data_IF_318996230466
#
_entry.id   IF_318996230466
#
_cell.length_a   1.000
_cell.length_b   1.000
_cell.length_c   1.000
_cell.angle_alpha   90.00
_cell.angle_beta   90.00
_cell.angle_gamma   90.00
#
_symmetry.space_group_name_H-M   'P 1'
#
loop_
_entity.id
_entity.type
_entity.pdbx_description
1 polymer ?
#
# COMPACT_ATOMS: atom_id res chain seq x y z
N UNK A 1 53.38 -31.01 -24.97
CA UNK A 1 53.85 -29.56 -24.65
C UNK A 1 53.00 -28.73 -25.73
N UNK A 2 52.06 -28.12 -25.68
CA UNK A 2 52.04 -26.61 -25.86
C UNK A 2 50.49 -26.20 -25.38
N UNK A 3 50.51 -25.20 -24.54
CA UNK A 3 49.43 -24.52 -23.90
C UNK A 3 48.83 -23.49 -24.99
N UNK A 4 47.45 -23.87 -25.37
CA UNK A 4 46.95 -22.63 -25.66
C UNK A 4 46.40 -22.24 -24.66
N UNK A 5 46.72 -20.88 -24.11
CA UNK A 5 45.92 -20.24 -22.93
C UNK A 5 44.72 -19.67 -23.26
N UNK A 6 43.69 -20.08 -22.41
CA UNK A 6 42.78 -18.33 -22.13
C UNK A 6 42.18 -17.90 -23.23
N UNK A 7 40.88 -18.17 -23.22
CA UNK A 7 39.41 -17.25 -23.25
C UNK A 7 38.27 -17.55 -22.62
N UNK A 8 38.60 -17.69 -21.05
CA UNK A 8 37.21 -17.58 -20.16
C UNK A 8 36.73 -16.41 -20.51
N UNK A 9 36.03 -15.79 -21.45
CA UNK A 9 34.95 -15.11 -21.89
C UNK A 9 33.53 -15.28 -21.15
N UNK A 10 34.15 -14.77 -19.91
CA UNK A 10 33.12 -14.48 -18.70
C UNK A 10 32.10 -13.22 -18.94
N UNK A 11 31.24 -13.89 -19.56
CA UNK A 11 30.34 -12.67 -20.38
C UNK A 11 29.32 -12.32 -19.10
N UNK A 12 29.82 -11.19 -18.26
CA UNK A 12 29.06 -10.69 -16.71
C UNK A 12 28.35 -9.51 -17.52
N UNK A 13 27.12 -10.60 -17.53
CA UNK A 13 26.02 -9.45 -17.94
C UNK A 13 25.44 -8.43 -16.65
N UNK A 14 26.23 -7.39 -16.84
CA UNK A 14 25.81 -6.39 -16.05
C UNK A 14 24.64 -5.95 -16.51
N UNK A 15 24.05 -7.14 -15.76
CA UNK A 15 22.12 -6.63 -15.65
C UNK A 15 22.42 -5.31 -14.71
N UNK A 16 22.41 -4.16 -15.45
CA UNK A 16 21.65 -3.37 -14.65
C UNK A 16 20.32 -3.68 -14.63
N UNK A 17 20.02 -3.61 -13.54
CA UNK A 17 18.82 -3.89 -12.77
C UNK A 17 18.11 -2.48 -13.28
N UNK A 18 17.62 -2.19 -14.51
CA UNK A 18 16.64 -1.15 -15.03
C UNK A 18 15.17 -1.52 -14.45
N UNK A 19 15.11 -0.79 -13.35
CA UNK A 19 13.99 -0.97 -12.68
C UNK A 19 13.07 -0.91 -13.69
N UNK A 20 12.24 -1.78 -14.14
CA UNK A 20 11.23 -2.11 -15.13
C UNK A 20 10.01 -1.50 -14.69
N UNK A 21 9.09 -0.86 -15.61
CA UNK A 21 7.69 -0.03 -15.19
C UNK A 21 7.33 -1.69 -14.84
N UNK A 22 7.35 -2.80 -14.85
CA UNK A 22 7.18 -3.84 -14.19
C UNK A 22 6.80 -4.05 -13.25
N UNK A 23 8.13 -3.40 -12.67
CA UNK A 23 8.26 -3.50 -11.09
C UNK A 23 7.38 -2.40 -10.85
N UNK A 24 6.78 -1.51 -10.81
CA UNK A 24 5.93 -0.83 -10.58
C UNK A 24 4.38 -0.85 -10.45
N UNK A 25 3.89 -1.88 -11.43
CA UNK A 25 3.21 -2.77 -11.33
C UNK A 25 1.99 -3.08 -10.32
N UNK A 26 0.70 -2.70 -10.14
CA UNK A 26 0.16 -3.29 -9.33
C UNK A 26 -0.69 -2.18 -8.16
N UNK A 27 -1.39 -2.12 -7.11
CA UNK A 27 -1.88 -0.78 -6.60
C UNK A 27 -1.03 -0.94 -5.27
N UNK A 28 -1.07 0.38 -5.01
CA UNK A 28 -0.19 1.37 -4.45
C UNK A 28 -1.19 2.37 -3.63
N UNK A 29 -1.06 2.25 -1.60
CA UNK A 29 -1.85 3.27 -1.20
C UNK A 29 -0.75 4.24 -0.55
N UNK A 30 -1.88 5.45 -0.67
CA UNK A 30 -0.78 6.34 0.25
C UNK A 30 -0.36 6.27 1.59
N UNK A 31 0.37 6.06 2.21
CA UNK A 31 1.27 5.59 3.58
C UNK A 31 0.81 6.72 4.44
N UNK A 32 0.20 6.80 5.34
CA UNK A 32 -0.98 7.36 6.81
C UNK A 32 -2.18 7.86 6.32
N UNK A 33 -2.46 7.04 4.88
CA UNK A 33 -4.03 7.55 4.00
C UNK A 33 -4.40 8.52 4.51
N UNK A 34 -4.00 10.02 4.42
CA UNK A 34 -4.34 10.99 3.59
C UNK A 34 -4.43 11.33 2.63
N UNK A 35 -5.47 12.62 2.13
CA UNK A 35 -5.72 12.78 1.51
C UNK A 35 -4.41 13.93 0.44
N UNK A 36 -3.98 13.77 -0.56
CA UNK A 36 -2.87 14.06 -1.02
C UNK A 36 -2.87 15.27 -2.39
N UNK A 37 -2.64 16.35 -2.91
CA UNK A 37 -2.44 17.27 -3.78
C UNK A 37 -3.98 17.52 -3.82
N UNK A 38 -4.67 16.59 -4.84
CA UNK A 38 -5.90 17.51 -5.78
C UNK A 38 -6.65 15.43 -5.55
N UNK A 39 -6.01 15.06 -5.06
CA UNK A 39 -6.91 13.60 -4.55
C UNK A 39 -7.10 13.46 -2.71
N UNK A 40 -9.16 13.62 -2.66
CA UNK A 40 -9.58 13.43 -1.59
C UNK A 40 -9.51 12.56 -0.73
N UNK A 41 -9.59 12.05 0.30
CA UNK A 41 -9.76 10.99 0.93
C UNK A 41 -8.60 10.05 1.12
N UNK A 42 -8.77 8.59 0.90
CA UNK A 42 -7.57 7.81 1.31
C UNK A 42 -7.43 7.75 -0.48
N UNK A 43 -6.35 8.12 -0.87
CA UNK A 43 -5.82 7.76 -2.33
C UNK A 43 -5.17 6.22 -2.27
N UNK A 44 -5.67 5.68 -3.54
CA UNK A 44 -4.83 4.22 -4.51
C UNK A 44 -5.04 4.76 -5.36
N UNK A 45 -3.70 4.55 -6.02
CA UNK A 45 -2.66 4.34 -7.21
C UNK A 45 -2.56 3.22 -7.86
N UNK A 46 -3.62 2.73 -9.05
CA UNK A 46 -2.78 1.52 -9.80
C UNK A 46 -1.93 2.03 -11.08
N UNK A 47 -1.34 1.02 -11.09
CA UNK A 47 -0.22 1.09 -12.45
C UNK A 47 -0.32 0.13 -13.08
N UNK A 48 -1.01 0.27 -14.07
CA UNK A 48 -0.81 -1.15 -15.31
C UNK A 48 0.54 -0.23 -16.28
N UNK A 49 0.82 -1.01 -17.24
CA UNK A 49 2.02 -1.00 -18.10
C UNK A 49 2.01 0.04 -18.90
N UNK A 50 1.06 1.09 -18.94
CA UNK A 50 0.77 2.69 -19.47
C UNK A 50 -0.17 3.68 -18.96
N UNK A 51 -0.27 2.79 -17.80
CA UNK A 51 -1.47 4.44 -17.27
C UNK A 51 -1.65 4.19 -15.53
N UNK A 52 -1.75 5.23 -14.83
CA UNK A 52 -2.45 5.38 -13.33
C UNK A 52 -3.27 5.69 -13.62
N UNK A 53 -4.18 4.83 -12.75
CA UNK A 53 -5.55 4.21 -12.22
C UNK A 53 -6.04 5.34 -10.96
N UNK A 54 -6.65 6.34 -10.53
CA UNK A 54 -6.87 6.66 -9.03
C UNK A 54 -7.88 6.48 -8.62
N UNK A 55 -7.89 6.50 -7.55
CA UNK A 55 -8.88 6.11 -6.83
C UNK A 55 -9.13 6.91 -5.24
N UNK A 56 -10.20 6.97 -5.32
CA UNK A 56 -10.74 7.15 -3.64
C UNK A 56 -11.25 6.12 -2.82
N UNK A 57 -10.05 5.67 -2.25
CA UNK A 57 -10.41 4.07 -1.56
C UNK A 57 -10.89 3.18 -2.85
N UNK A 58 -11.94 2.94 -2.43
CA UNK A 58 -12.80 1.70 -3.74
C UNK A 58 -13.47 2.76 -4.89
N UNK A 59 -13.54 3.90 -5.08
CA UNK A 59 -14.12 4.94 -5.86
C UNK A 59 -13.35 5.38 -6.78
N UNK A 60 -13.30 5.14 -8.19
CA UNK A 60 -12.72 5.69 -9.65
C UNK A 60 -12.62 6.75 -9.48
N UNK A 61 -11.84 7.74 -9.56
CA UNK A 61 -11.68 9.21 -10.02
C UNK A 61 -10.73 9.73 -10.97
N UNK A 62 -9.97 9.55 -11.70
CA UNK A 62 -9.43 9.50 -13.08
C UNK A 62 -8.38 8.22 -13.27
N UNK A 63 -8.26 8.31 -14.71
CA UNK A 63 -6.95 7.80 -15.48
C UNK A 63 -6.24 8.93 -15.85
N UNK A 64 -4.75 8.42 -15.73
CA UNK A 64 -3.76 9.22 -16.82
C UNK A 64 -2.57 8.29 -17.37
N UNK A 65 -2.05 8.72 -18.62
CA UNK A 65 -0.95 7.79 -19.28
C UNK A 65 0.23 8.35 -18.45
N UNK A 66 0.96 7.07 -18.64
CA UNK A 66 2.39 7.94 -18.80
C UNK A 66 3.49 6.83 -18.90
N UNK A 67 4.57 7.40 -18.46
CA UNK A 67 6.05 6.62 -19.60
C UNK A 67 7.23 6.69 -18.60
N UNK A 68 7.88 5.71 -18.20
CA UNK A 68 8.89 5.61 -17.42
C UNK A 68 10.36 6.07 -18.63
N UNK A 69 10.87 6.71 -17.35
CA UNK A 69 12.62 6.49 -18.56
C UNK A 69 13.30 6.84 -17.22
N UNK A 70 14.44 6.75 -17.03
CA UNK A 70 15.65 7.03 -16.04
C UNK A 70 15.31 7.04 -14.57
N UNK A 71 14.15 6.46 -14.41
CA UNK A 71 13.29 6.25 -12.79
C UNK A 71 12.73 7.98 -12.63
N UNK A 72 12.11 8.11 -13.70
CA UNK A 72 11.49 9.50 -13.42
C UNK A 72 10.03 8.93 -13.99
N UNK A 73 8.67 9.06 -13.30
CA UNK A 73 6.95 9.09 -13.95
C UNK A 73 7.07 10.57 -15.17
N UNK A 74 7.20 10.06 -16.17
CA UNK A 74 6.53 10.95 -17.16
C UNK A 74 4.75 10.92 -17.14
N UNK A 75 4.28 12.42 -16.36
CA UNK A 75 2.77 11.77 -16.39
C UNK A 75 2.09 13.02 -17.54
N UNK A 76 1.43 12.60 -18.65
CA UNK A 76 1.70 13.41 -19.11
C UNK A 76 2.75 14.27 -19.98
N UNK A 77 2.50 15.51 -20.81
CA UNK A 77 3.20 16.33 -21.07
C UNK A 77 4.07 17.41 -20.15
N UNK A 78 3.37 17.35 -19.12
CA UNK A 78 4.08 18.69 -18.15
C UNK A 78 4.24 18.22 -16.59
N UNK A 79 4.27 17.45 -16.14
CA UNK A 79 4.75 16.94 -15.22
C UNK A 79 6.16 16.00 -15.39
N UNK A 80 7.31 15.92 -14.41
CA UNK A 80 7.83 14.75 -14.11
C UNK A 80 8.06 14.86 -12.97
N UNK A 81 8.05 13.12 -12.23
CA UNK A 81 8.11 12.90 -10.82
C UNK A 81 9.39 11.76 -10.99
N UNK A 82 10.72 11.93 -9.72
CA UNK A 82 11.49 10.73 -9.67
C UNK A 82 10.86 9.78 -8.75
N UNK A 83 10.56 8.65 -9.02
CA UNK A 83 10.60 7.40 -8.42
C UNK A 83 11.71 6.73 -8.01
N UNK A 84 10.94 6.48 -6.30
CA UNK A 84 12.39 5.01 -5.67
C UNK A 84 11.82 4.02 -4.56
N UNK A 85 12.35 2.98 -5.58
CA UNK A 85 12.06 2.05 -4.29
C UNK A 85 12.60 2.11 -2.79
N UNK A 86 12.11 2.23 -1.70
CA UNK A 86 12.19 2.27 -0.54
C UNK A 86 12.72 0.58 -0.18
N UNK A 87 11.76 -0.47 -0.56
CA UNK A 87 11.94 -1.69 -0.58
C UNK A 87 10.79 -2.01 -2.04
N UNK A 88 10.87 -3.58 -1.93
CA UNK A 88 10.13 -3.70 -2.72
C UNK A 88 8.01 -3.48 -2.84
N UNK A 89 7.90 -3.35 -1.63
CA UNK A 89 6.72 -2.82 -1.24
C UNK A 89 6.03 -1.40 -0.85
N UNK A 90 7.13 -0.90 -0.98
CA UNK A 90 7.04 1.01 -0.65
C UNK A 90 7.78 1.64 -1.49
N UNK A 91 6.74 2.51 -2.20
CA UNK A 91 7.80 3.40 -3.17
C UNK A 91 7.71 4.66 -2.97
N UNK A 92 8.46 5.66 -3.32
CA UNK A 92 8.71 6.58 -2.91
C UNK A 92 8.67 7.76 -4.16
N UNK A 93 7.58 8.92 -4.02
CA UNK A 93 7.71 9.66 -5.49
C UNK A 93 7.71 11.20 -4.65
N UNK A 94 9.00 11.65 -5.43
CA UNK A 94 9.28 13.19 -5.63
C UNK A 94 9.30 13.81 -6.55
N UNK A 95 8.48 15.10 -6.52
CA UNK A 95 8.59 16.06 -7.99
C UNK A 95 9.10 17.35 -7.23
N UNK A 96 9.69 18.68 -7.83
CA UNK A 96 9.66 19.89 -7.68
C UNK A 96 8.58 20.39 -7.28
N UNK A 97 7.24 20.07 -7.31
CA UNK A 97 6.08 20.35 -7.06
C UNK A 97 5.24 20.32 -5.51
N UNK A 98 5.87 19.44 -4.91
CA UNK A 98 5.58 18.46 -4.08
C UNK A 98 6.97 18.52 -2.41
N UNK A 99 6.19 19.37 -1.58
CA UNK A 99 7.05 19.90 -0.33
C UNK A 99 8.24 18.58 -0.42
N UNK A 100 7.55 17.34 0.12
CA UNK A 100 7.97 16.58 0.38
C UNK A 100 7.27 15.29 -0.37
N UNK A 101 8.17 14.42 -0.61
CA UNK A 101 8.67 13.22 -0.73
C UNK A 101 7.34 12.20 -0.64
N UNK A 102 6.21 11.87 -1.23
CA UNK A 102 5.16 10.97 -0.78
C UNK A 102 5.50 9.64 -0.76
N UNK A 103 4.83 8.87 0.04
CA UNK A 103 5.17 7.57 0.08
C UNK A 103 4.33 6.42 -0.25
N UNK A 104 4.30 5.60 -0.89
CA UNK A 104 3.43 4.62 -1.16
C UNK A 104 3.36 3.17 -0.70
N UNK A 105 2.45 2.49 -0.63
CA UNK A 105 2.75 1.09 -0.03
C UNK A 105 2.03 -0.03 -0.86
N UNK A 106 2.63 -0.90 -1.39
CA UNK A 106 1.83 -1.83 -2.21
C UNK A 106 1.06 -2.78 -1.69
N UNK A 107 -0.09 -2.86 -2.66
CA UNK A 107 -1.26 -3.42 -1.49
C UNK A 107 -1.10 -4.82 -1.90
N UNK A 108 -0.90 -5.97 -0.93
CA UNK A 108 -0.21 -7.23 -1.20
C UNK A 108 -1.42 -8.59 -0.65
N UNK A 109 -2.03 -9.48 -1.38
CA UNK A 109 -2.97 -10.49 -0.88
C UNK A 109 -2.33 -10.79 0.52
N UNK A 110 -3.97 -10.63 1.49
CA UNK A 110 -3.96 -11.14 2.55
C UNK A 110 -4.11 -12.03 2.98
N UNK A 111 -3.09 -12.74 3.94
CA UNK A 111 -3.11 -14.35 4.11
C UNK A 111 -3.49 -14.51 5.39
N UNK A 112 -4.79 -15.23 4.89
CA UNK A 112 -5.91 -15.82 5.93
C UNK A 112 -6.38 -17.14 5.60
N UNK A 113 -6.90 -18.22 6.36
CA UNK A 113 -7.57 -19.11 6.26
C UNK A 113 -9.09 -19.08 6.99
N UNK A 114 -9.59 -17.27 7.15
CA UNK A 114 -10.94 -16.99 7.79
C UNK A 114 -11.03 -16.63 6.56
N UNK A 115 -12.70 -16.98 6.42
CA UNK A 115 -13.99 -16.21 5.80
C UNK A 115 -13.93 -15.13 6.08
N UNK A 116 -14.91 -13.96 4.99
CA UNK A 116 -15.27 -12.60 5.73
C UNK A 116 -16.09 -12.43 6.77
N UNK A 117 -16.90 -13.63 7.27
CA UNK A 117 -17.82 -13.56 8.01
C UNK A 117 -17.39 -14.20 9.59
N UNK A 118 -16.51 -14.90 9.57
CA UNK A 118 -15.48 -15.49 10.98
C UNK A 118 -14.32 -14.42 11.40
N UNK A 119 -14.36 -13.51 10.07
CA UNK A 119 -12.87 -12.03 10.81
C UNK A 119 -14.14 -11.22 11.58
N UNK A 120 -15.55 -11.06 10.76
CA UNK A 120 -15.81 -10.28 11.15
C UNK A 120 -16.93 -10.16 12.60
N UNK A 121 -16.74 -11.78 13.06
CA UNK A 121 -17.00 -12.35 14.33
C UNK A 121 -16.23 -12.02 15.72
N UNK A 122 -14.80 -11.81 15.09
CA UNK A 122 -13.74 -11.19 16.02
C UNK A 122 -13.57 -9.95 16.15
N UNK A 123 -12.93 -9.88 17.33
CA UNK A 123 -12.48 -9.01 17.90
C UNK A 123 -11.34 -8.39 18.53
N UNK A 124 -10.31 -7.60 18.13
CA UNK A 124 -9.04 -6.98 18.17
C UNK A 124 -8.95 -6.02 19.14
N UNK A 125 -7.97 -5.79 19.92
CA UNK A 125 -7.15 -4.68 20.56
C UNK A 125 -5.84 -4.45 20.23
N UNK A 126 -5.77 -3.47 19.45
CA UNK A 126 -4.59 -2.65 19.03
C UNK A 126 -4.05 -1.96 19.94
N UNK A 127 -3.05 -1.98 20.62
CA UNK A 127 -2.06 -1.09 21.22
C UNK A 127 -0.43 -0.19 20.49
N UNK A 128 -1.31 1.28 20.48
CA UNK A 128 -0.19 1.87 19.75
C UNK A 128 0.06 3.18 20.87
N UNK A 129 1.04 3.77 20.73
CA UNK A 129 1.41 4.96 21.87
C UNK A 129 0.96 4.97 23.29
N UNK A 130 0.73 3.82 23.76
CA UNK A 130 0.14 3.88 25.38
C UNK A 130 -1.42 3.74 24.88
N UNK A 131 -2.29 3.88 24.02
CA UNK A 131 -3.34 3.82 23.73
C UNK A 131 -4.00 2.51 22.93
N UNK A 132 -5.13 1.96 23.77
CA UNK A 132 -5.54 0.58 23.68
C UNK A 132 -7.02 1.21 22.07
N UNK A 133 -7.21 0.68 21.06
CA UNK A 133 -8.19 0.88 20.34
C UNK A 133 -8.35 -0.85 19.92
N UNK A 134 -9.84 -1.04 20.08
CA UNK A 134 -10.96 -2.08 20.10
C UNK A 134 -11.34 -2.28 18.49
N UNK A 135 -10.63 -3.03 17.76
CA UNK A 135 -11.20 -3.60 16.51
C UNK A 135 -12.49 -4.30 16.52
N UNK A 136 -13.53 -3.73 16.48
CA UNK A 136 -15.07 -4.65 16.02
C UNK A 136 -15.78 -4.29 15.01
N UNK A 137 -15.78 -5.40 14.03
CA UNK A 137 -15.91 -5.24 12.97
C UNK A 137 -17.52 -5.79 12.95
N UNK A 138 -18.15 -6.30 13.59
CA UNK A 138 -19.53 -6.17 13.62
C UNK A 138 -20.38 -4.83 13.56
N UNK A 139 -21.36 -4.56 12.57
CA UNK A 139 -21.88 -2.60 12.98
C UNK A 139 -22.62 -2.97 14.05
N UNK A 140 -21.57 -1.80 14.49
CA UNK A 140 -22.48 -1.53 15.66
C UNK A 140 -23.65 0.00 15.65
N UNK A 141 -24.63 -0.04 16.50
CA UNK A 141 -25.46 0.61 16.30
C UNK A 141 -25.24 2.51 16.81
N UNK A 142 -25.60 3.32 16.32
CA UNK A 142 -25.60 4.85 16.56
C UNK A 142 -24.92 5.87 17.56
N UNK A 143 -24.53 4.66 18.84
CA UNK A 143 -23.76 5.44 20.00
C UNK A 143 -22.46 5.90 19.74
N UNK A 144 -21.47 4.98 19.07
CA UNK A 144 -19.85 5.38 18.98
C UNK A 144 -19.48 6.74 18.11
N UNK A 145 -19.12 7.47 18.25
CA UNK A 145 -18.14 8.82 16.78
C UNK A 145 -17.14 7.69 15.97
N UNK A 146 -16.69 6.50 16.21
CA UNK A 146 -15.49 5.93 15.53
C UNK A 146 -16.11 4.42 15.43
N UNK A 147 -16.32 3.96 14.29
CA UNK A 147 -16.32 2.59 13.79
C UNK A 147 -15.18 1.98 13.13
N UNK A 148 -15.17 0.51 12.91
CA UNK A 148 -13.74 -0.22 12.46
C UNK A 148 -14.95 -1.15 11.52
N UNK A 149 -14.35 -1.41 10.35
CA UNK A 149 -14.64 -1.53 8.59
C UNK A 149 -14.41 -2.97 8.46
N UNK A 150 -14.55 -4.22 8.18
CA UNK A 150 -13.52 -4.96 7.13
C UNK A 150 -14.18 -4.80 5.87
N UNK A 151 -13.05 -4.30 4.94
CA UNK A 151 -13.37 -3.92 3.37
C UNK A 151 -12.23 -4.43 3.01
N UNK A 152 -12.87 -5.10 1.74
CA UNK A 152 -11.51 -5.87 0.80
C UNK A 152 -11.70 -5.20 -0.16
N UNK A 153 -10.33 -4.98 -1.18
CA UNK A 153 -9.92 -4.38 -2.23
C UNK A 153 -9.08 -5.76 -2.68
N UNK A 154 -9.39 -6.27 -4.27
CA UNK A 154 -8.87 -7.07 -4.85
C UNK A 154 -8.61 -8.26 -4.18
N UNK A 155 -7.47 -8.92 -3.56
CA UNK A 155 -6.87 -10.11 -2.09
C UNK A 155 -6.61 -9.38 -1.06
N UNK A 156 -6.66 -8.02 -0.95
CA UNK A 156 -6.27 -7.30 0.60
C UNK A 156 -7.51 -6.92 1.06
N UNK A 157 -7.56 -7.29 2.65
CA UNK A 157 -8.53 -6.90 3.28
C UNK A 157 -7.74 -5.47 3.80
N UNK A 158 -8.66 -4.67 4.18
CA UNK A 158 -8.58 -3.38 5.36
C UNK A 158 -9.29 -3.00 6.28
N UNK A 159 -8.80 -2.74 7.40
CA UNK A 159 -9.17 -2.02 8.45
C UNK A 159 -9.67 -0.86 8.18
N UNK A 160 -10.96 -0.55 8.12
CA UNK A 160 -11.27 0.87 7.36
C UNK A 160 -11.90 1.56 8.83
N UNK A 161 -11.43 3.19 9.58
CA UNK A 161 -11.72 3.65 10.63
C UNK A 161 -12.92 4.61 10.01
N UNK A 162 -14.11 4.90 10.38
CA UNK A 162 -15.11 5.66 9.89
C UNK A 162 -14.98 6.25 11.58
N UNK A 163 -15.68 7.58 11.29
CA UNK A 163 -15.39 8.76 11.93
C UNK A 163 -17.00 9.63 11.50
N UNK A 164 -18.05 9.87 12.45
CA UNK A 164 -19.10 10.43 11.82
C UNK A 164 -19.70 9.50 10.48
N UNK A 165 -19.81 8.32 10.44
CA UNK A 165 -20.07 7.56 9.28
C UNK A 165 -19.12 7.90 7.87
N UNK A 166 -18.02 8.73 7.83
CA UNK A 166 -17.29 9.30 6.80
C UNK A 166 -16.01 8.25 7.32
N UNK A 167 -15.35 7.79 5.93
CA UNK A 167 -13.76 6.50 6.31
C UNK A 167 -12.70 7.92 6.53
N UNK A 168 -12.07 7.39 7.08
CA UNK A 168 -10.82 8.50 7.82
C UNK A 168 -9.59 8.23 7.97
N UNK A 169 -9.59 6.58 7.63
CA UNK A 169 -8.04 6.23 7.53
C UNK A 169 -8.57 4.64 7.27
N UNK A 170 -7.76 3.51 6.21
CA UNK A 170 -8.10 2.70 5.71
C UNK A 170 -6.55 1.61 5.95
N UNK A 171 -6.27 0.85 6.78
CA UNK A 171 -4.97 0.52 7.06
C UNK A 171 -4.65 -0.78 6.60
N UNK A 172 -4.45 -1.35 5.33
CA UNK A 172 -3.95 -2.80 4.96
C UNK A 172 -3.53 -3.97 5.51
N UNK A 173 -4.13 -5.17 5.14
CA UNK A 173 -3.93 -5.93 6.80
C UNK A 173 -2.91 -7.54 5.77
N UNK A 174 -1.47 -7.33 5.77
CA UNK A 174 -0.81 -8.28 6.13
C UNK A 174 -1.56 -9.91 6.09
N UNK A 175 -1.83 -9.86 7.35
CA UNK A 175 -2.29 -11.37 8.01
C UNK A 175 -3.30 -11.00 8.48
N UNK A 176 -4.24 -12.25 8.72
CA UNK A 176 -5.30 -12.51 9.97
C UNK A 176 -5.43 -14.01 10.15
N UNK A 177 -5.26 -14.14 11.77
CA UNK A 177 -5.63 -15.23 11.79
C UNK A 177 -6.83 -15.63 13.04
N UNK A 178 -6.57 -16.65 13.89
CA UNK A 178 -7.73 -16.79 15.01
C UNK A 178 -7.63 -15.41 15.97
N UNK A 179 -6.47 -15.12 16.32
CA UNK A 179 -5.51 -14.62 17.67
C UNK A 179 -5.01 -13.19 16.90
N UNK A 180 -4.76 -12.70 16.03
CA UNK A 180 -4.02 -12.03 15.47
C UNK A 180 -4.41 -11.14 14.70
N UNK A 181 -4.69 -9.77 13.99
CA UNK A 181 -4.73 -9.09 13.12
C UNK A 181 -3.11 -8.00 12.72
N UNK A 182 -2.31 -8.88 11.57
CA UNK A 182 -1.47 -8.06 11.46
C UNK A 182 -1.39 -6.96 10.52
N UNK A 183 -1.27 -5.86 10.73
CA UNK A 183 -1.62 -4.29 9.66
C UNK A 183 0.23 -3.39 9.28
N UNK A 184 -0.28 -3.06 8.38
CA UNK A 184 0.73 -2.55 7.71
C UNK A 184 0.87 -1.33 6.99
N UNK A 185 1.93 -0.90 6.55
CA UNK A 185 1.70 0.52 5.22
C UNK A 185 1.92 1.65 6.35
N UNK A 186 2.16 2.00 8.17
CA UNK A 186 2.11 2.91 9.01
C UNK A 186 2.95 3.66 8.44
N UNK A 187 2.82 5.09 8.48
CA UNK A 187 3.93 6.33 8.17
C UNK A 187 5.03 6.49 9.08
N UNK A 188 4.65 6.13 9.79
CA UNK A 188 5.74 6.34 11.33
C UNK A 188 5.54 5.77 12.44
N UNK A 189 6.15 4.78 13.60
CA UNK A 189 6.65 3.70 13.95
C UNK A 189 6.97 2.52 13.25
N UNK A 190 6.14 1.10 13.74
CA UNK A 190 7.11 0.35 12.81
C UNK A 190 6.56 0.02 11.64
N UNK A 191 7.29 -1.12 11.02
CA UNK A 191 5.88 -1.25 9.53
C UNK A 191 4.91 -2.34 9.73
N UNK A 192 4.92 -2.58 10.24
CA UNK A 192 3.72 -3.20 11.00
C UNK A 192 3.20 -2.99 12.20
N UNK A 193 2.39 -3.42 12.65
CA UNK A 193 1.56 -3.83 14.03
C UNK A 193 0.40 -4.85 14.12
N UNK A 194 0.49 -5.49 15.40
CA UNK A 194 -0.01 -6.84 15.71
C UNK A 194 -1.29 -6.49 16.53
N UNK A 195 -2.71 -6.57 16.26
CA UNK A 195 -3.57 -6.54 17.26
C UNK A 195 -3.94 -8.26 17.36
N UNK A 196 -4.12 -7.97 18.65
CA UNK A 196 -4.67 -9.41 19.51
C UNK A 196 -5.63 -9.69 19.42
N UNK A 197 -6.82 -10.78 19.33
CA UNK A 197 -7.70 -11.33 19.64
C UNK A 197 -8.11 -11.00 21.19
N UNK A 198 -9.28 -10.77 21.40
CA UNK A 198 -10.06 -10.28 22.80
C UNK A 198 -11.29 -11.36 22.56
N UNK A 199 -11.81 -11.55 23.60
CA UNK A 199 -12.95 -12.29 24.33
C UNK A 199 -14.41 -11.18 24.00
#
# INVERSE_FOLDING_TARGET
>A
MKFIDSYFVFFIFLLSTSITAQELEGKWIVSGNKSFGGFPGIHLMEVSEDSLSHYNFDQFVTKTAYQTEDNKLKIDTLAFADFSFKNPNRLSISSERLEQPIDYIRLVPTKTDLNAAKIKQKKYNLERGGKNFEIDFQNHPDSKIMHSYLKKIDETYFLVIHRYGNPITAVPIEKITADKLHLYGFMAGPEKLVAKAIE
#
